data_IF_956216082000
#
_entry.id   IF_956216082000
#
_cell.length_a   1.000
_cell.length_b   1.000
_cell.length_c   1.000
_cell.angle_alpha   90.00
_cell.angle_beta   90.00
_cell.angle_gamma   90.00
#
_symmetry.space_group_name_H-M   'P 1'
#
loop_
_entity.id
_entity.type
_entity.pdbx_description
1 polymer ?
#
# COMPACT_ATOMS: atom_id res chain seq x y z
N UNK A 1 30.61 12.30 -5.90
CA UNK A 1 29.47 11.73 -6.46
C UNK A 1 27.84 12.03 -6.06
N UNK A 2 27.11 12.97 -5.95
CA UNK A 2 25.81 12.86 -5.29
C UNK A 2 25.40 12.98 -6.61
N UNK A 3 24.50 11.83 -6.31
CA UNK A 3 23.35 10.95 -7.10
C UNK A 3 22.03 11.88 -7.41
N UNK A 4 22.16 12.53 -8.20
CA UNK A 4 21.01 13.78 -8.35
C UNK A 4 19.99 13.07 -9.02
N UNK A 5 19.37 12.36 -8.33
CA UNK A 5 18.22 11.63 -9.29
C UNK A 5 17.06 12.77 -9.73
N UNK A 6 16.63 12.96 -10.89
CA UNK A 6 15.86 13.79 -11.56
C UNK A 6 14.14 13.01 -10.54
N UNK A 7 13.80 13.41 -9.41
CA UNK A 7 11.99 13.66 -9.83
C UNK A 7 11.77 13.98 -10.88
N UNK A 8 12.12 13.92 -12.12
CA UNK A 8 11.06 14.25 -12.86
C UNK A 8 10.09 13.82 -13.09
N UNK A 9 9.03 14.81 -13.36
CA UNK A 9 7.58 14.77 -12.50
C UNK A 9 7.16 13.31 -13.05
N UNK A 10 6.35 12.73 -12.12
CA UNK A 10 5.62 11.28 -12.59
C UNK A 10 4.27 11.50 -13.60
N UNK A 11 4.84 11.47 -14.57
CA UNK A 11 3.97 11.58 -15.96
C UNK A 11 2.66 11.14 -15.75
N UNK A 12 1.41 11.50 -14.70
CA UNK A 12 0.67 10.36 -14.93
C UNK A 12 -0.06 9.14 -16.21
N UNK A 13 0.06 8.67 -15.58
CA UNK A 13 -0.42 6.78 -16.73
C UNK A 13 -1.32 7.50 -17.71
N UNK A 14 -1.75 7.52 -18.82
CA UNK A 14 -2.43 7.64 -19.39
C UNK A 14 -3.77 6.61 -19.02
N UNK A 15 -3.74 5.80 -18.60
CA UNK A 15 -4.61 4.63 -18.36
C UNK A 15 -5.43 4.71 -16.85
N UNK A 16 -4.73 5.61 -16.67
CA UNK A 16 -5.21 5.77 -14.89
C UNK A 16 -6.39 6.56 -15.03
N UNK A 17 -7.86 6.14 -14.46
CA UNK A 17 -8.65 6.12 -14.48
C UNK A 17 -9.06 7.71 -13.30
N UNK A 18 -8.50 8.00 -12.56
CA UNK A 18 -8.00 9.13 -11.60
C UNK A 18 -7.60 9.81 -11.42
N UNK A 19 -7.19 10.92 -10.82
CA UNK A 19 -6.33 12.04 -10.29
C UNK A 19 -4.89 11.03 -9.70
N UNK A 20 -4.18 11.74 -9.92
CA UNK A 20 -2.39 10.73 -9.01
C UNK A 20 -2.85 11.19 -7.38
N UNK A 21 -3.57 12.78 -6.87
CA UNK A 21 -3.81 12.78 -5.48
C UNK A 21 -4.91 11.58 -5.51
N UNK A 22 -6.16 11.19 -5.61
CA UNK A 22 -6.78 10.28 -5.48
C UNK A 22 -6.33 9.02 -5.22
N UNK A 23 -5.33 8.82 -6.15
CA UNK A 23 -4.66 7.50 -6.00
C UNK A 23 -3.42 7.51 -5.27
N UNK A 24 -2.83 8.75 -4.81
CA UNK A 24 -2.38 8.33 -3.72
C UNK A 24 -2.99 8.27 -2.23
N UNK A 25 -4.16 8.99 -2.49
CA UNK A 25 -4.80 8.79 -0.92
C UNK A 25 -5.24 7.28 -0.58
N UNK A 26 -5.59 6.65 -2.38
CA UNK A 26 -6.41 5.09 -2.16
C UNK A 26 -4.90 4.35 -1.83
N UNK A 27 -3.55 4.64 -1.91
CA UNK A 27 -2.74 4.26 -1.84
C UNK A 27 -2.50 3.94 -0.14
N UNK A 28 -2.42 4.65 0.22
CA UNK A 28 -2.00 4.98 1.46
C UNK A 28 -3.77 4.72 2.76
N UNK A 29 -4.57 4.59 2.09
CA UNK A 29 -5.60 4.82 3.06
C UNK A 29 -5.43 3.33 3.60
N UNK A 30 -5.89 3.45 4.97
CA UNK A 30 -6.25 1.81 5.78
C UNK A 30 -7.60 1.07 5.46
N UNK A 31 -7.47 -0.20 6.58
CA UNK A 31 -8.97 -0.53 5.79
C UNK A 31 -10.01 0.07 6.64
N UNK A 32 -9.71 1.15 7.55
CA UNK A 32 -10.97 1.99 7.71
C UNK A 32 -11.31 2.97 6.63
N UNK A 33 -10.36 3.99 6.56
CA UNK A 33 -10.72 5.35 5.83
C UNK A 33 -10.89 4.67 4.21
N UNK A 34 -10.28 3.74 3.40
CA UNK A 34 -10.31 3.18 2.33
C UNK A 34 -11.82 3.09 1.90
N UNK A 35 -13.07 2.06 2.55
CA UNK A 35 -14.13 2.52 2.06
C UNK A 35 -14.60 3.94 2.13
N UNK A 36 -14.66 4.58 2.94
CA UNK A 36 -15.04 6.19 2.96
C UNK A 36 -14.33 6.61 1.88
N UNK A 37 -12.97 6.54 1.42
CA UNK A 37 -12.49 7.11 0.26
C UNK A 37 -13.49 6.73 -1.00
N UNK A 38 -13.69 5.20 -1.25
CA UNK A 38 -14.22 4.85 -2.40
C UNK A 38 -15.66 4.98 -2.51
N UNK A 39 -16.39 5.31 -1.20
CA UNK A 39 -17.79 5.50 -1.50
C UNK A 39 -17.97 7.41 -1.65
N UNK A 40 -17.45 7.89 -2.05
CA UNK A 40 -16.99 9.34 -2.66
C UNK A 40 -16.88 9.08 -4.35
N UNK A 41 -16.17 7.63 -4.59
CA UNK A 41 -15.89 8.07 -5.86
C UNK A 41 -17.33 7.16 -6.94
N UNK A 42 -17.81 7.73 -8.30
CA UNK A 42 -18.76 6.92 -8.62
C UNK A 42 -18.23 5.38 -9.01
N UNK A 43 -19.46 4.57 -8.89
CA UNK A 43 -19.43 3.04 -8.90
C UNK A 43 -18.77 2.97 -9.84
N UNK A 44 -18.67 3.25 -11.88
CA UNK A 44 -18.17 2.47 -12.28
C UNK A 44 -16.29 2.89 -12.51
N UNK A 45 -16.19 4.36 -11.76
CA UNK A 45 -15.03 5.05 -11.88
C UNK A 45 -14.32 4.23 -10.78
N UNK A 46 -14.60 3.59 -9.63
CA UNK A 46 -14.40 2.86 -8.76
C UNK A 46 -13.72 1.64 -9.39
N UNK A 47 -14.79 0.82 -10.07
CA UNK A 47 -14.33 -0.59 -10.88
C UNK A 47 -13.32 -0.46 -12.09
N UNK A 48 -12.90 0.78 -12.77
CA UNK A 48 -11.75 0.96 -13.66
C UNK A 48 -10.82 1.10 -12.81
N UNK A 49 -10.80 1.42 -11.55
CA UNK A 49 -9.53 1.79 -10.38
C UNK A 49 -9.00 -0.04 -10.13
N UNK A 50 -9.94 -0.34 -10.08
CA UNK A 50 -9.65 -1.51 -9.36
C UNK A 50 -8.87 -2.42 -10.23
N UNK A 51 -9.63 -2.67 -11.56
CA UNK A 51 -8.80 -2.81 -12.97
C UNK A 51 -7.69 -2.46 -12.81
N UNK A 52 -7.42 -1.12 -13.02
CA UNK A 52 -6.22 -0.41 -13.59
C UNK A 52 -4.52 -0.96 -12.27
N UNK A 53 -5.37 -0.94 -11.04
CA UNK A 53 -4.52 -1.32 -9.99
C UNK A 53 -4.14 -2.90 -9.81
N UNK A 54 -5.22 -3.80 -9.89
CA UNK A 54 -5.32 -5.30 -10.54
C UNK A 54 -4.17 -5.75 -11.77
N UNK A 55 -4.10 -5.02 -13.02
CA UNK A 55 -2.70 -5.01 -13.72
C UNK A 55 -1.54 -4.82 -13.65
N UNK A 56 -1.43 -4.04 -12.21
CA UNK A 56 -0.06 -3.45 -11.84
C UNK A 56 0.49 -5.18 -10.49
N UNK A 57 1.74 -4.96 -10.79
CA UNK A 57 1.91 -6.62 -9.78
C UNK A 57 2.15 -5.94 -8.83
N UNK A 58 2.92 -4.74 -8.13
CA UNK A 58 3.11 -3.69 -6.95
C UNK A 58 1.69 -3.61 -6.00
N UNK A 59 0.23 -3.57 -6.88
CA UNK A 59 -0.65 -2.91 -6.29
C UNK A 59 -1.28 -3.75 -6.41
N UNK A 60 -1.42 -5.35 -6.82
CA UNK A 60 -2.25 -5.73 -7.63
C UNK A 60 -3.32 -6.43 -6.29
N UNK A 61 -2.66 -6.46 -4.96
CA UNK A 61 -3.42 -6.68 -3.95
C UNK A 61 -4.37 -5.67 -3.14
N UNK A 62 -4.06 -4.60 -3.31
CA UNK A 62 -4.78 -3.20 -3.35
C UNK A 62 -5.76 -3.40 -4.22
N UNK A 63 -5.51 -3.43 -5.42
CA UNK A 63 -6.74 -4.08 -6.84
C UNK A 63 -8.03 -4.53 -5.89
N UNK A 64 -7.45 -5.61 -5.57
CA UNK A 64 -8.53 -7.14 -4.76
C UNK A 64 -9.33 -6.09 -3.86
N UNK A 65 -8.68 -5.43 -2.99
CA UNK A 65 -8.95 -4.63 -1.66
C UNK A 65 -10.34 -3.90 -2.25
N UNK A 66 -9.81 -2.85 -3.24
CA UNK A 66 -10.76 -2.02 -3.92
C UNK A 66 -12.00 -2.86 -4.49
N UNK A 67 -11.45 -3.81 -5.54
CA UNK A 67 -12.74 -4.57 -6.06
C UNK A 67 -13.48 -5.10 -4.88
N UNK A 68 -13.18 -5.26 -4.00
CA UNK A 68 -14.18 -5.92 -2.66
C UNK A 68 -15.47 -5.16 -2.54
N UNK A 69 -15.31 -3.48 -2.76
CA UNK A 69 -16.03 -2.64 -2.41
C UNK A 69 -17.35 -2.50 -3.55
N UNK A 70 -16.51 -3.49 -4.88
CA UNK A 70 -17.26 -3.04 -6.10
C UNK A 70 -18.32 -4.07 -5.87
N UNK A 71 -19.53 -3.85 -7.13
CA UNK A 71 -20.20 -4.74 -7.28
C UNK A 71 -19.73 -5.73 -8.90
N UNK A 72 -20.07 -6.91 -8.51
CA UNK A 72 -19.32 -7.72 -10.16
C UNK A 72 -19.99 -7.45 -11.70
N UNK A 73 -21.23 -6.29 -11.28
CA UNK A 73 -21.98 -5.63 -12.53
C UNK A 73 -20.68 -4.39 -13.39
N UNK A 74 -20.52 -3.90 -12.05
CA UNK A 74 -19.70 -2.37 -12.46
C UNK A 74 -18.24 -3.23 -12.78
N UNK A 75 -17.38 -4.27 -12.54
CA UNK A 75 -16.12 -4.81 -12.77
C UNK A 75 -15.94 -5.01 -14.29
N UNK A 76 -16.92 -6.35 -14.53
CA UNK A 76 -17.48 -6.62 -15.57
C UNK A 76 -17.42 -5.48 -16.42
N UNK A 77 -18.77 -4.30 -16.74
CA UNK A 77 -18.37 -2.73 -17.48
C UNK A 77 -17.08 -2.27 -17.37
N UNK A 78 -16.33 -2.34 -16.36
CA UNK A 78 -15.05 -2.04 -16.45
C UNK A 78 -14.13 -2.41 -17.05
N UNK A 79 -13.73 -4.10 -17.01
CA UNK A 79 -12.91 -4.62 -17.67
C UNK A 79 -13.47 -5.80 -18.37
N UNK A 80 -14.72 -6.41 -18.34
CA UNK A 80 -15.13 -7.21 -19.29
C UNK A 80 -14.82 -8.75 -18.46
N UNK A 81 -14.96 -9.83 -19.03
CA UNK A 81 -14.67 -11.20 -18.49
C UNK A 81 -13.69 -11.31 -17.43
N UNK A 82 -12.17 -10.24 -18.00
CA UNK A 82 -11.13 -10.26 -16.28
C UNK A 82 -12.06 -9.51 -15.21
N UNK A 83 -13.45 -8.76 -15.39
CA UNK A 83 -13.71 -8.08 -14.34
C UNK A 83 -14.50 -9.36 -13.39
N UNK A 84 -14.84 -9.93 -13.94
CA UNK A 84 -15.78 -11.45 -13.31
C UNK A 84 -14.54 -11.90 -12.66
N UNK A 85 -13.26 -11.90 -13.53
CA UNK A 85 -12.07 -12.68 -12.25
C UNK A 85 -12.19 -12.04 -10.66
N UNK A 86 -11.52 -10.87 -11.56
CA UNK A 86 -10.83 -9.64 -9.96
C UNK A 86 -12.28 -10.05 -8.87
N UNK A 87 -13.36 -10.00 -9.04
CA UNK A 87 -14.45 -10.23 -8.50
C UNK A 87 -14.45 -11.71 -7.85
N UNK A 88 -14.20 -12.67 -8.36
CA UNK A 88 -14.00 -13.46 -7.71
C UNK A 88 -12.62 -13.92 -7.07
N UNK A 89 -12.30 -13.01 -6.99
CA UNK A 89 -10.67 -13.79 -6.64
C UNK A 89 -10.42 -12.91 -5.49
N UNK A 90 -11.38 -11.54 -5.56
CA UNK A 90 -11.09 -10.61 -4.15
C UNK A 90 -12.42 -10.95 -3.22
N UNK A 91 -13.15 -11.90 -3.55
CA UNK A 91 -14.00 -12.74 -2.82
C UNK A 91 -13.52 -14.31 -1.70
N UNK A 92 -12.08 -14.61 -2.27
CA UNK A 92 -11.50 -15.34 -2.01
C UNK A 92 -10.40 -15.36 -0.96
N UNK A 93 -10.68 -15.86 0.40
CA UNK A 93 -9.99 -15.35 1.56
C UNK A 93 -8.64 -15.41 1.32
N UNK A 94 -8.05 -14.22 1.52
CA UNK A 94 -6.61 -14.02 1.39
C UNK A 94 -6.15 -14.89 1.98
N UNK A 95 -5.28 -16.05 1.31
CA UNK A 95 -3.99 -16.64 2.30
C UNK A 95 -3.05 -15.78 2.66
N UNK A 96 -3.96 -16.09 4.85
CA UNK A 96 -3.29 -15.57 5.28
C UNK A 96 -1.96 -14.60 5.33
N UNK A 97 -1.24 -13.95 4.95
CA UNK A 97 -0.10 -13.31 4.84
C UNK A 97 0.86 -13.84 6.19
N UNK A 98 1.54 -14.88 5.92
CA UNK A 98 2.02 -15.02 7.24
C UNK A 98 3.00 -14.47 7.44
N UNK A 99 2.76 -14.12 9.26
CA UNK A 99 3.56 -13.17 10.19
C UNK A 99 4.81 -13.14 9.48
N UNK A 100 5.61 -11.91 8.80
CA UNK A 100 6.87 -11.79 8.64
C UNK A 100 7.16 -12.23 10.41
N UNK A 101 8.16 -12.65 10.43
CA UNK A 101 9.09 -12.82 12.01
C UNK A 101 9.38 -11.15 12.23
N UNK A 102 8.78 -10.85 13.22
CA UNK A 102 9.10 -9.84 14.02
C UNK A 102 10.37 -10.19 14.37
N UNK A 103 11.75 -9.65 13.72
CA UNK A 103 13.31 -9.99 14.33
C UNK A 103 12.75 -9.53 16.00
N UNK A 104 13.28 -10.62 16.90
CA UNK A 104 13.38 -10.10 18.50
C UNK A 104 13.98 -8.89 18.97
N UNK A 105 13.84 -7.96 18.59
CA UNK A 105 14.84 -6.92 18.90
C UNK A 105 14.54 -7.00 20.40
N UNK A 106 15.72 -7.57 21.11
CA UNK A 106 15.85 -7.50 22.37
C UNK A 106 16.34 -6.01 23.05
N UNK A 107 15.74 -5.10 23.61
CA UNK A 107 16.36 -3.66 23.73
C UNK A 107 17.54 -4.46 24.53
N UNK A 108 18.57 -3.66 24.35
CA UNK A 108 20.10 -3.86 24.59
C UNK A 108 20.43 -2.84 26.07
N UNK A 109 20.49 -3.38 27.08
CA UNK A 109 20.60 -3.00 28.57
C UNK A 109 21.67 -1.86 28.10
N UNK A 110 21.39 -0.48 28.07
CA UNK A 110 22.14 0.94 28.70
C UNK A 110 22.28 0.49 30.36
N UNK A 111 24.17 0.61 29.86
CA UNK A 111 25.15 0.28 31.66
C UNK A 111 25.28 1.75 32.01
N UNK A 112 24.87 2.59 32.12
CA UNK A 112 25.25 3.67 32.81
C UNK A 112 25.90 3.31 34.27
N UNK A 113 27.33 3.06 34.12
CA UNK A 113 27.94 2.68 35.49
C UNK A 113 29.16 2.61 34.73
N UNK A 114 30.31 3.53 35.32
CA UNK A 114 31.79 3.96 35.08
C UNK A 114 32.58 4.55 34.53
N UNK A 115 31.85 6.02 34.91
CA UNK A 115 33.10 7.11 34.93
C UNK A 115 33.19 7.96 36.03
N UNK A 116 34.26 7.51 37.55
CA UNK A 116 34.31 8.39 38.30
C UNK A 116 35.98 8.34 38.04
N UNK A 117 36.42 9.36 37.64
CA UNK A 117 37.90 9.39 37.55
C UNK A 117 38.54 9.62 38.46
N UNK A 118 39.51 9.13 39.27
CA UNK A 118 40.86 9.35 40.00
C UNK A 118 41.33 9.13 41.13
N UNK A 119 42.69 8.82 40.72
CA UNK A 119 43.46 10.15 40.67
C UNK A 119 45.03 9.67 40.45
N UNK A 120 45.77 10.23 40.01
CA UNK A 120 47.34 10.55 39.39
C UNK A 120 47.83 11.11 41.01
N UNK A 121 48.99 10.58 41.52
CA UNK A 121 50.30 10.56 42.43
C UNK A 121 51.44 9.86 42.11
N UNK A 122 52.10 9.23 42.02
CA UNK A 122 53.38 10.00 41.72
C UNK A 122 53.96 10.60 43.24
N UNK A 123 54.17 10.45 44.49
CA UNK A 123 55.76 9.98 44.83
C UNK A 123 55.95 8.38 45.38
#
# INVERSE_FOLDING_TARGET
MTQSHPTSGATPDPNCPVSLDLLGAVYRADEYDLPEILARIPPLTRAKLAAYLYGKSHMHQLGLTVARACEREELIQAADEIGAVIYGQSRLKPAKAAPTPAAPGTPKKISLGGSSAKGRRFD
#
